data_IF_421318978257
#
_entry.id   IF_421318978257
#
_cell.length_a   1.000
_cell.length_b   1.000
_cell.length_c   1.000
_cell.angle_alpha   90.00
_cell.angle_beta   90.00
_cell.angle_gamma   90.00
#
_symmetry.space_group_name_H-M   'P 1'
#
loop_
_entity.id
_entity.type
_entity.pdbx_description
1 polymer ?
#
# COMPACT_ATOMS: atom_id res chain seq x y z
N UNK A 1 -14.30 -17.48 26.36
CA UNK A 1 -14.10 -17.39 25.34
C UNK A 1 -14.93 -15.84 24.43
N UNK A 2 -14.91 -14.34 25.70
CA UNK A 2 -15.26 -13.69 25.43
C UNK A 2 -14.32 -12.41 24.91
N UNK A 3 -13.01 -12.84 25.82
CA UNK A 3 -12.18 -11.38 26.20
C UNK A 3 -11.17 -11.63 24.92
N UNK A 4 -10.92 -12.32 23.80
CA UNK A 4 -9.78 -12.28 22.45
C UNK A 4 -10.75 -11.81 21.87
N UNK A 5 -11.96 -11.60 21.42
CA UNK A 5 -12.39 -10.80 20.58
C UNK A 5 -12.02 -9.00 21.03
N UNK A 6 -12.30 -8.54 22.00
CA UNK A 6 -12.14 -7.08 21.92
C UNK A 6 -10.38 -6.58 22.08
N UNK A 7 -9.31 -7.55 21.70
CA UNK A 7 -7.92 -6.91 21.27
C UNK A 7 -7.72 -7.02 20.17
N UNK A 8 -8.49 -7.40 19.68
CA UNK A 8 -9.06 -7.11 17.82
C UNK A 8 -8.98 -5.41 17.89
N UNK A 9 -9.97 -5.01 18.36
CA UNK A 9 -10.58 -3.73 18.32
C UNK A 9 -9.53 -2.39 18.86
N UNK A 10 -8.93 -2.96 20.00
CA UNK A 10 -8.10 -2.08 20.60
C UNK A 10 -6.57 -2.32 20.38
N UNK A 11 -6.12 -1.36 20.04
CA UNK A 11 -4.34 -0.99 20.02
C UNK A 11 -3.52 -1.65 20.53
N UNK A 12 -3.62 -1.75 21.89
CA UNK A 12 -2.77 -1.51 23.12
C UNK A 12 -2.44 -2.61 23.72
N UNK A 13 -1.11 -2.99 23.96
CA UNK A 13 -0.23 -3.55 24.80
C UNK A 13 1.17 -3.47 24.74
N UNK A 14 1.21 -2.46 25.94
CA UNK A 14 2.27 -2.54 26.71
C UNK A 14 4.06 -2.60 26.32
N UNK A 15 4.31 -3.20 25.18
CA UNK A 15 5.91 -4.01 24.46
C UNK A 15 5.92 -3.47 23.31
N UNK A 16 4.77 -4.04 22.55
CA UNK A 16 4.63 -3.85 21.47
C UNK A 16 3.82 -2.83 20.61
N UNK A 17 3.94 -1.63 21.41
CA UNK A 17 3.07 -0.54 21.03
C UNK A 17 3.36 0.18 20.07
N UNK A 18 5.07 0.41 19.57
CA UNK A 18 5.47 1.10 18.73
C UNK A 18 5.64 0.21 16.99
N UNK A 19 5.73 -1.18 17.62
CA UNK A 19 5.55 -1.57 15.51
C UNK A 19 3.86 -1.80 15.51
N UNK A 20 2.88 -1.62 16.84
CA UNK A 20 1.53 -1.81 16.48
C UNK A 20 0.76 -0.05 15.93
N UNK A 21 0.98 0.98 16.69
CA UNK A 21 1.02 2.45 16.05
C UNK A 21 1.36 2.41 14.91
N UNK A 22 2.85 2.20 14.68
CA UNK A 22 3.72 2.50 13.30
C UNK A 22 2.49 1.55 12.31
N UNK A 23 2.69 0.52 12.34
CA UNK A 23 1.31 -0.49 11.44
C UNK A 23 0.30 0.09 11.42
N UNK A 24 -0.44 0.72 12.64
CA UNK A 24 -1.74 1.10 12.18
C UNK A 24 -1.68 2.95 11.54
N UNK A 25 -0.94 3.53 11.74
CA UNK A 25 -0.29 4.83 10.65
C UNK A 25 -0.11 4.52 9.27
N UNK A 26 0.58 3.49 8.85
CA UNK A 26 0.87 2.88 8.03
C UNK A 26 -0.40 2.64 7.25
N UNK A 27 -1.27 1.66 8.02
CA UNK A 27 -2.54 0.76 7.27
C UNK A 27 -3.25 1.87 6.84
N UNK A 28 -3.56 3.30 7.72
CA UNK A 28 -4.43 4.64 7.65
C UNK A 28 -3.81 4.90 6.27
N UNK A 29 -2.17 5.43 6.06
CA UNK A 29 -1.59 6.07 5.08
C UNK A 29 -1.74 4.93 3.56
N UNK A 30 -1.22 3.63 3.72
CA UNK A 30 -1.35 3.25 2.46
C UNK A 30 -3.06 2.34 2.25
N UNK A 31 -4.01 2.96 3.33
CA UNK A 31 -5.77 2.44 2.53
C UNK A 31 -6.00 3.71 1.85
N UNK A 32 -6.08 5.24 2.19
CA UNK A 32 -5.47 5.94 1.38
C UNK A 32 -5.27 6.35 -0.02
N UNK A 33 -3.62 5.76 0.36
CA UNK A 33 -2.81 6.18 -1.05
C UNK A 33 -3.14 4.68 -2.02
N UNK A 34 -3.85 3.62 -1.54
CA UNK A 34 -4.08 2.44 -2.50
C UNK A 34 -5.45 2.54 -3.22
N UNK A 35 -6.72 3.75 -2.61
CA UNK A 35 -7.64 4.19 -3.05
C UNK A 35 -7.39 5.42 -4.38
N UNK A 36 -6.43 5.93 -4.38
CA UNK A 36 -5.89 7.07 -4.69
C UNK A 36 -4.95 6.43 -5.95
N UNK A 37 -4.33 5.29 -6.35
CA UNK A 37 -3.63 4.06 -7.12
C UNK A 37 -4.74 3.72 -7.95
N UNK A 38 -5.88 3.02 -7.58
CA UNK A 38 -6.82 2.62 -8.05
C UNK A 38 -7.43 3.86 -9.12
N UNK A 39 -7.96 5.03 -8.51
CA UNK A 39 -8.21 5.85 -9.69
C UNK A 39 -7.61 6.17 -10.71
N UNK A 40 -6.13 6.67 -10.42
CA UNK A 40 -4.98 6.84 -10.89
C UNK A 40 -4.65 5.75 -12.26
N UNK A 41 -5.02 4.19 -11.72
CA UNK A 41 -4.81 2.91 -12.90
C UNK A 41 -5.99 3.27 -13.64
N UNK A 42 -7.15 3.44 -13.07
CA UNK A 42 -8.61 3.22 -14.27
C UNK A 42 -8.48 4.64 -14.87
N UNK A 43 -7.88 5.70 -15.00
CA UNK A 43 -7.96 6.62 -15.82
C UNK A 43 -6.65 6.54 -16.35
N UNK A 44 -5.25 5.98 -16.22
CA UNK A 44 -4.35 5.71 -17.13
C UNK A 44 -4.58 4.81 -18.13
N UNK A 45 -5.89 3.73 -17.72
CA UNK A 45 -6.10 2.71 -18.50
C UNK A 45 -6.90 3.40 -19.61
N UNK A 46 -7.91 4.36 -19.23
CA UNK A 46 -8.69 4.93 -19.96
C UNK A 46 -7.93 5.64 -21.19
N UNK A 47 -7.17 6.62 -20.50
CA UNK A 47 -6.24 7.19 -21.62
C UNK A 47 -5.03 6.25 -22.96
N UNK A 48 -5.11 5.00 -22.30
CA UNK A 48 -4.42 4.08 -23.35
C UNK A 48 -5.47 3.90 -23.91
N UNK A 49 -6.75 3.30 -23.60
CA UNK A 49 -7.47 3.50 -24.46
C UNK A 49 -8.16 4.04 -25.85
N UNK A 50 -8.25 5.08 -25.21
CA UNK A 50 -8.74 5.98 -25.87
C UNK A 50 -7.35 6.94 -26.53
N UNK A 51 -5.81 6.58 -26.89
CA UNK A 51 -5.23 6.62 -27.48
C UNK A 51 -5.64 6.55 -29.25
N UNK A 52 -6.09 5.62 -29.62
CA UNK A 52 -6.53 5.59 -31.23
C UNK A 52 -5.71 6.18 -32.22
N UNK A 53 -4.29 5.18 -31.71
CA UNK A 53 -3.88 5.47 -33.00
C UNK A 53 -2.22 6.67 -32.74
N UNK A 54 -2.35 7.34 -32.02
CA UNK A 54 -1.50 8.43 -31.72
C UNK A 54 -0.30 8.24 -30.62
N UNK A 55 1.11 7.68 -31.12
CA UNK A 55 2.11 7.31 -30.64
C UNK A 55 2.62 7.97 -28.96
N UNK A 56 2.01 9.36 -29.50
CA UNK A 56 2.73 9.94 -28.30
C UNK A 56 1.50 9.64 -26.87
N UNK A 57 0.60 9.91 -27.26
CA UNK A 57 -0.95 9.34 -26.10
C UNK A 57 -0.33 7.51 -25.94
N UNK A 58 -0.06 6.72 -26.25
CA UNK A 58 0.51 5.37 -25.88
C UNK A 58 1.46 5.33 -24.80
N UNK A 59 2.81 6.16 -25.64
CA UNK A 59 3.58 6.30 -25.04
C UNK A 59 3.87 7.08 -23.49
N UNK A 60 2.53 8.40 -23.86
CA UNK A 60 2.18 8.86 -22.14
C UNK A 60 1.69 7.95 -21.02
N UNK A 61 0.16 6.79 -21.72
CA UNK A 61 -0.03 6.16 -21.01
C UNK A 61 0.80 4.96 -20.39
N UNK A 62 1.71 4.35 -21.40
CA UNK A 62 3.00 3.51 -20.80
C UNK A 62 3.93 4.15 -19.72
N UNK A 63 4.40 4.92 -19.60
CA UNK A 63 5.01 5.64 -18.70
C UNK A 63 4.14 6.21 -17.61
N UNK A 64 2.67 6.25 -17.62
CA UNK A 64 1.88 6.16 -16.57
C UNK A 64 1.55 5.05 -15.86
N UNK A 65 1.68 3.72 -16.66
CA UNK A 65 1.69 2.64 -16.25
C UNK A 65 2.87 1.95 -15.29
N UNK A 66 3.37 2.35 -16.28
CA UNK A 66 5.50 2.05 -15.43
C UNK A 66 5.52 2.68 -14.17
N UNK A 67 5.10 4.08 -13.77
CA UNK A 67 5.04 4.39 -12.87
C UNK A 67 4.27 4.05 -11.93
N UNK A 68 3.07 3.72 -12.21
CA UNK A 68 1.86 2.70 -11.75
C UNK A 68 2.74 1.64 -10.75
N UNK A 69 3.32 0.57 -11.55
CA UNK A 69 3.74 -0.76 -11.01
C UNK A 69 4.92 -0.14 -10.29
N UNK A 70 5.42 0.91 -10.55
CA UNK A 70 6.96 1.51 -9.49
C UNK A 70 6.42 1.67 -8.20
N UNK A 71 5.13 2.22 -7.70
CA UNK A 71 4.31 2.39 -6.58
C UNK A 71 3.60 1.35 -6.46
N UNK A 72 3.17 0.24 -6.76
CA UNK A 72 2.99 -0.77 -5.97
C UNK A 72 4.28 -1.79 -5.31
N UNK A 73 5.32 -1.55 -6.39
CA UNK A 73 6.51 -2.39 -5.68
C UNK A 73 6.84 -1.58 -4.31
N UNK A 74 6.80 -0.38 -4.14
CA UNK A 74 7.44 0.46 -3.45
C UNK A 74 6.26 -0.11 -2.03
N UNK A 75 4.75 -0.03 -1.97
CA UNK A 75 4.03 -0.36 -0.81
C UNK A 75 3.94 -2.18 -0.63
N UNK A 76 4.21 -2.97 -1.20
CA UNK A 76 5.20 -4.41 -1.41
C UNK A 76 6.52 -4.41 -0.26
N UNK A 77 6.87 -3.55 -0.92
CA UNK A 77 8.78 -3.46 -0.01
C UNK A 77 8.23 -3.26 1.14
N UNK A 78 7.61 -1.62 1.30
CA UNK A 78 7.09 -1.04 2.97
C UNK A 78 6.74 -2.08 3.36
N UNK A 79 5.82 -3.07 3.11
CA UNK A 79 5.38 -4.25 4.14
C UNK A 79 6.04 -5.09 4.20
N UNK A 80 6.95 -5.63 3.37
CA UNK A 80 7.59 -6.68 3.72
C UNK A 80 8.82 -6.21 4.46
N UNK A 81 9.48 -5.10 4.68
CA UNK A 81 10.49 -4.06 5.66
C UNK A 81 9.83 -4.52 7.28
N UNK A 82 8.49 -3.32 6.72
CA UNK A 82 8.05 -3.40 7.90
C UNK A 82 7.78 -5.16 8.74
N UNK A 83 7.62 -6.09 8.56
CA UNK A 83 7.26 -6.75 8.48
C UNK A 83 8.73 -8.00 9.41
N UNK A 84 9.66 -7.70 8.15
CA UNK A 84 11.19 -8.24 8.71
C UNK A 84 11.70 -7.11 10.33
N UNK A 85 11.49 -6.34 10.26
CA UNK A 85 11.86 -5.63 11.39
C UNK A 85 11.07 -5.91 12.72
N UNK A 86 9.57 -6.32 12.42
CA UNK A 86 9.31 -6.76 13.69
C UNK A 86 9.13 -8.52 13.83
N UNK A 87 9.61 -9.31 13.06
CA UNK A 87 9.76 -10.86 13.17
C UNK A 87 11.27 -10.72 13.98
N UNK A 88 12.42 -9.81 13.39
CA UNK A 88 14.00 -9.54 14.63
C UNK A 88 13.60 -9.25 15.46
N UNK A 89 12.37 -8.50 16.00
CA UNK A 89 12.57 -7.85 17.63
C UNK A 89 11.53 -8.77 18.31
N UNK A 90 10.79 -9.73 17.83
CA UNK A 90 10.17 -10.49 18.01
C UNK A 90 10.66 -11.83 18.76
N UNK A 91 11.83 -11.97 17.85
CA UNK A 91 12.68 -13.52 18.12
C UNK A 91 13.83 -13.48 19.31
N UNK A 92 13.98 -11.71 19.63
CA UNK A 92 14.84 -11.45 20.93
C UNK A 92 13.95 -11.60 22.13
#
# INVERSE_FOLDING_TARGET
>A
CELEKVKAGAGISGETDLPRIVGKIIGIFLSVLGVIFVVLTVYAGFLWMTAQGSDEKVKKAQKMLSQGVIGIVIIVLAYAISNFVVSKLSTL
#
